data_IF_676503185356
#
_entry.id   IF_676503185356
#
_cell.length_a   1.000
_cell.length_b   1.000
_cell.length_c   1.000
_cell.angle_alpha   90.00
_cell.angle_beta   90.00
_cell.angle_gamma   90.00
#
_symmetry.space_group_name_H-M   'P 1'
#
loop_
_entity.id
_entity.type
_entity.pdbx_description
1 polymer ?
#
# COMPACT_ATOMS: atom_id res chain seq x y z
N UNK A 1 -18.03 -28.68 -18.00
CA UNK A 1 -16.67 -28.94 -17.45
C UNK A 1 -15.43 -27.82 -17.70
N UNK A 2 -15.24 -28.17 -19.46
CA UNK A 2 -14.40 -27.17 -19.97
C UNK A 2 -14.23 -25.63 -19.97
N UNK A 3 -15.75 -24.74 -19.94
CA UNK A 3 -15.79 -23.66 -20.24
C UNK A 3 -15.27 -22.73 -19.16
N UNK A 4 -15.77 -23.73 -17.94
CA UNK A 4 -15.68 -22.75 -16.47
C UNK A 4 -13.86 -23.08 -15.95
N UNK A 5 -12.89 -24.01 -16.57
CA UNK A 5 -11.55 -23.68 -16.47
C UNK A 5 -10.64 -23.02 -17.23
N UNK A 6 -10.96 -22.47 -18.36
CA UNK A 6 -10.74 -21.58 -19.31
C UNK A 6 -11.13 -20.46 -18.49
N UNK A 7 -11.78 -20.03 -18.29
CA UNK A 7 -12.67 -18.87 -17.65
C UNK A 7 -11.99 -18.47 -16.44
N UNK A 8 -11.24 -19.32 -15.39
CA UNK A 8 -10.30 -19.35 -14.51
C UNK A 8 -9.10 -19.10 -14.72
N UNK A 9 -8.42 -19.84 -15.73
CA UNK A 9 -7.51 -19.59 -16.17
C UNK A 9 -6.94 -18.28 -16.58
N UNK A 10 -7.77 -18.09 -17.19
CA UNK A 10 -7.67 -16.51 -17.77
C UNK A 10 -7.86 -15.35 -16.81
N UNK A 11 -9.06 -15.43 -15.20
CA UNK A 11 -8.86 -14.94 -14.56
C UNK A 11 -7.47 -14.53 -13.75
N UNK A 12 -6.45 -15.61 -13.55
CA UNK A 12 -5.09 -15.69 -13.32
C UNK A 12 -4.08 -15.06 -13.76
N UNK A 13 -4.59 -14.97 -15.47
CA UNK A 13 -3.85 -14.49 -16.41
C UNK A 13 -3.59 -12.94 -15.68
N UNK A 14 -4.56 -12.42 -15.99
CA UNK A 14 -5.52 -10.78 -15.89
C UNK A 14 -4.86 -10.50 -14.57
N UNK A 15 -5.10 -11.41 -13.32
CA UNK A 15 -4.28 -10.93 -11.88
C UNK A 15 -2.66 -10.84 -11.85
N UNK A 16 -2.25 -11.61 -12.53
CA UNK A 16 -1.11 -11.88 -12.65
C UNK A 16 -0.89 -10.64 -13.88
N UNK A 17 -0.66 -10.20 -14.79
CA UNK A 17 -0.79 -9.06 -15.56
C UNK A 17 -1.03 -7.79 -14.80
N UNK A 18 -2.50 -7.46 -14.16
CA UNK A 18 -2.18 -6.32 -12.85
C UNK A 18 -1.49 -6.50 -11.79
N UNK A 19 -0.65 -7.26 -10.97
CA UNK A 19 0.02 -7.45 -10.00
C UNK A 19 1.09 -7.20 -10.12
N UNK A 20 2.04 -7.39 -11.42
CA UNK A 20 3.25 -7.00 -12.22
C UNK A 20 3.29 -5.61 -12.50
N UNK A 21 2.00 -4.98 -13.06
CA UNK A 21 1.59 -3.15 -13.05
C UNK A 21 1.96 -2.31 -11.62
N UNK A 22 1.01 -3.47 -10.61
CA UNK A 22 1.23 -2.55 -9.39
C UNK A 22 2.83 -2.79 -8.63
N UNK A 23 3.62 -3.99 -9.35
CA UNK A 23 5.09 -4.27 -8.97
C UNK A 23 5.88 -2.82 -9.38
N UNK A 24 5.63 -3.14 -10.54
CA UNK A 24 6.01 -1.66 -11.17
C UNK A 24 5.97 -0.36 -10.78
N UNK A 25 4.97 -0.09 -10.39
CA UNK A 25 4.83 1.27 -9.34
C UNK A 25 5.39 0.79 -7.82
N UNK A 26 6.07 -0.32 -7.91
CA UNK A 26 7.00 -0.51 -6.10
C UNK A 26 5.40 -0.75 -5.07
N UNK A 27 4.04 -1.12 -5.16
CA UNK A 27 3.25 -1.12 -5.01
C UNK A 27 2.45 -0.12 -4.00
N UNK A 28 2.81 1.24 -4.59
CA UNK A 28 2.43 2.89 -4.63
C UNK A 28 1.50 3.22 -5.62
N UNK A 29 0.85 4.35 -5.61
CA UNK A 29 0.66 5.37 -6.35
C UNK A 29 -0.05 4.69 -7.95
N UNK A 30 -1.26 3.50 -7.52
CA UNK A 30 -1.93 2.47 -8.06
C UNK A 30 -2.93 2.84 -8.59
N UNK A 31 -3.54 3.95 -8.39
CA UNK A 31 -5.07 4.88 -8.29
C UNK A 31 -5.41 4.58 -9.87
N UNK A 32 -4.07 4.73 -10.88
CA UNK A 32 -4.54 4.82 -11.97
C UNK A 32 -5.10 3.11 -13.11
N UNK A 33 -4.27 2.25 -11.60
CA UNK A 33 -4.71 0.56 -12.20
C UNK A 33 -5.95 0.02 -12.06
N UNK A 34 -6.40 0.78 -10.71
CA UNK A 34 -7.37 0.45 -10.20
C UNK A 34 -8.76 0.12 -10.70
N UNK A 35 -8.89 0.97 -11.92
CA UNK A 35 -10.36 1.49 -12.83
C UNK A 35 -10.24 -0.04 -13.75
N UNK A 36 -8.96 -1.19 -14.13
CA UNK A 36 -8.41 -2.23 -14.74
C UNK A 36 -8.54 -3.40 -13.76
N UNK A 37 -8.27 -3.42 -12.43
CA UNK A 37 -8.46 -3.85 -11.35
C UNK A 37 -9.33 -5.62 -11.49
N UNK A 38 -9.00 -6.47 -11.62
CA UNK A 38 -9.51 -7.92 -12.37
C UNK A 38 -10.77 -7.92 -11.11
N UNK A 39 -11.68 -8.51 -10.97
CA UNK A 39 -12.76 -8.75 -10.12
C UNK A 39 -12.29 -9.73 -8.98
N UNK A 40 -10.85 -10.39 -9.34
CA UNK A 40 -10.77 -11.21 -8.27
C UNK A 40 -9.45 -11.49 -7.31
N UNK A 41 -8.92 -10.36 -8.66
CA UNK A 41 -7.52 -9.44 -7.25
C UNK A 41 -7.72 -9.72 -6.01
N UNK A 42 -6.91 -10.01 -5.12
CA UNK A 42 -6.60 -9.56 -3.66
C UNK A 42 -6.50 -8.66 -3.08
N UNK A 43 -6.12 -7.56 -3.90
CA UNK A 43 -5.50 -6.33 -4.26
C UNK A 43 -6.41 -5.07 -3.57
N UNK A 44 -6.30 -4.01 -2.55
CA UNK A 44 -7.30 -3.10 -2.51
C UNK A 44 -6.25 -1.73 -2.24
N UNK A 45 -6.71 -0.72 -2.63
CA UNK A 45 -5.82 0.76 -2.15
C UNK A 45 -6.88 1.43 -1.85
N UNK A 46 -7.08 2.32 -0.66
CA UNK A 46 -7.64 2.93 0.58
C UNK A 46 -7.09 4.38 0.53
N UNK A 47 -7.89 5.23 0.58
CA UNK A 47 -7.74 6.45 0.91
C UNK A 47 -8.16 6.83 1.99
N UNK A 48 -7.24 7.40 2.87
CA UNK A 48 -7.33 8.11 4.61
C UNK A 48 -8.13 9.25 4.61
N UNK A 49 -9.62 9.12 4.98
CA UNK A 49 -10.21 10.37 5.28
C UNK A 49 -10.41 10.73 7.03
N UNK A 50 -10.79 12.23 7.00
CA UNK A 50 -11.06 12.73 8.67
C UNK A 50 -12.54 11.35 8.97
N UNK A 51 -13.14 11.04 8.26
CA UNK A 51 -14.44 10.42 8.28
C UNK A 51 -13.75 8.82 8.15
N UNK A 52 -12.76 8.34 7.56
CA UNK A 52 -12.35 6.78 7.36
C UNK A 52 -10.77 6.90 7.75
N UNK A 53 -10.53 6.98 9.23
CA UNK A 53 -9.01 6.88 10.05
C UNK A 53 -8.83 5.85 9.66
N UNK A 54 -7.29 5.88 8.98
CA UNK A 54 -6.52 4.55 9.21
C UNK A 54 -6.70 4.14 10.71
N UNK A 55 -6.78 1.96 10.08
CA UNK A 55 -6.42 1.34 10.80
C UNK A 55 -5.51 1.41 12.43
N UNK A 56 -5.65 1.15 13.48
CA UNK A 56 -4.17 1.45 14.03
C UNK A 56 -3.20 0.66 13.94
N UNK A 57 -3.15 -1.08 13.18
CA UNK A 57 -2.22 -1.58 12.52
C UNK A 57 -1.72 -1.13 11.76
N UNK A 58 -2.22 -0.39 10.63
CA UNK A 58 -1.59 0.65 9.84
C UNK A 58 -0.74 1.92 10.06
N UNK A 59 -0.89 2.63 11.24
CA UNK A 59 -0.75 3.31 12.01
C UNK A 59 1.03 2.84 12.58
N UNK A 60 1.02 1.89 13.45
CA UNK A 60 2.21 0.90 13.65
C UNK A 60 2.84 0.42 12.79
N UNK A 61 2.34 0.16 11.39
CA UNK A 61 3.70 -0.14 10.07
C UNK A 61 4.46 0.65 9.69
N UNK A 62 3.40 2.39 9.24
CA UNK A 62 3.88 3.83 9.36
C UNK A 62 5.02 3.52 9.64
N UNK A 63 4.68 3.89 11.39
CA UNK A 63 5.88 4.02 12.48
C UNK A 63 7.11 2.94 12.40
N UNK A 64 7.15 2.11 11.84
CA UNK A 64 7.91 0.84 12.04
C UNK A 64 9.02 1.73 10.90
N UNK A 65 8.19 1.87 9.40
CA UNK A 65 9.19 2.13 8.71
C UNK A 65 9.66 3.04 8.68
N UNK A 66 9.20 4.35 9.43
CA UNK A 66 10.05 5.40 9.49
C UNK A 66 10.68 5.52 10.43
N UNK A 67 10.47 4.29 11.77
CA UNK A 67 11.77 4.17 12.70
C UNK A 67 12.88 3.48 12.06
N UNK A 68 12.69 2.30 11.04
CA UNK A 68 13.85 1.64 10.31
C UNK A 68 14.28 2.95 9.10
N UNK A 69 13.87 3.53 8.44
CA UNK A 69 14.62 4.56 8.05
C UNK A 69 15.72 5.58 8.98
N UNK A 70 14.99 6.21 10.02
CA UNK A 70 15.88 6.78 11.02
C UNK A 70 17.08 6.18 11.26
N UNK A 71 16.18 4.60 12.12
CA UNK A 71 17.72 3.95 12.16
C UNK A 71 19.13 4.23 10.77
N UNK A 72 18.85 4.16 9.76
CA UNK A 72 19.64 3.68 8.57
C UNK A 72 20.30 4.86 8.25
N UNK A 73 19.46 6.39 8.27
CA UNK A 73 20.02 7.33 7.89
C UNK A 73 19.98 8.52 9.26
N UNK A 74 20.08 8.10 10.18
CA UNK A 74 20.78 8.68 11.35
C UNK A 74 19.76 10.11 11.58
N UNK A 75 18.37 10.10 11.16
CA UNK A 75 17.15 11.09 10.80
C UNK A 75 16.68 10.75 11.95
N UNK A 76 15.55 11.97 12.67
CA UNK A 76 14.74 11.65 13.79
C UNK A 76 13.66 11.92 13.18
N UNK A 77 12.84 11.49 12.24
CA UNK A 77 11.39 11.72 11.67
C UNK A 77 10.52 11.60 12.19
N UNK A 78 9.21 11.93 12.79
CA UNK A 78 8.22 11.34 13.27
C UNK A 78 7.03 11.17 11.99
N UNK A 79 6.16 10.31 12.73
CA UNK A 79 4.81 10.35 11.85
C UNK A 79 3.62 11.81 12.45
N UNK A 80 3.09 12.29 10.72
CA UNK A 80 3.09 13.36 11.07
C UNK A 80 1.01 12.93 10.51
N UNK A 81 0.88 11.73 10.13
CA UNK A 81 -0.30 10.92 9.54
C UNK A 81 0.15 9.76 8.60
N UNK A 82 -0.92 10.07 7.76
CA UNK A 82 -1.17 8.71 6.70
C UNK A 82 -1.96 9.03 5.50
N UNK A 83 -1.81 8.85 4.88
CA UNK A 83 -2.67 9.69 3.32
C UNK A 83 -3.07 8.85 2.67
N UNK A 84 -2.92 7.00 2.46
CA UNK A 84 -3.12 5.83 1.86
C UNK A 84 -2.51 4.95 2.31
N UNK A 85 -3.15 3.49 2.15
CA UNK A 85 -2.78 2.58 1.59
C UNK A 85 -3.07 1.46 1.09
N UNK A 86 -2.43 0.36 0.74
CA UNK A 86 -2.65 -0.31 -0.23
C UNK A 86 -2.37 -1.45 0.47
N UNK A 87 -3.35 -3.02 0.27
CA UNK A 87 -3.22 -3.75 0.80
C UNK A 87 -2.98 -5.19 -0.43
N UNK A 88 -2.08 -6.02 -0.06
CA UNK A 88 -2.50 -7.22 -1.00
C UNK A 88 -2.44 -8.55 0.14
N UNK A 89 -3.57 -9.44 -0.30
CA UNK A 89 -3.88 -10.31 1.14
C UNK A 89 -3.38 -11.76 -0.16
N UNK A 90 -2.25 -12.41 0.90
CA UNK A 90 -1.92 -13.49 0.21
C UNK A 90 -2.41 -14.19 1.38
N UNK A 91 -2.21 -15.79 1.27
CA UNK A 91 -2.83 -16.52 2.15
C UNK A 91 -1.04 -17.28 2.58
N UNK A 92 -0.76 -17.17 3.51
CA UNK A 92 -1.13 -16.76 4.90
C UNK A 92 -0.63 -15.44 4.85
N UNK A 93 0.02 -14.26 4.39
CA UNK A 93 0.49 -13.34 4.51
C UNK A 93 -0.41 -12.06 3.85
N UNK A 94 -0.25 -11.05 4.60
CA UNK A 94 -0.53 -9.68 3.99
C UNK A 94 0.71 -8.69 3.73
N UNK A 95 0.59 -8.26 2.90
CA UNK A 95 1.87 -6.88 1.97
C UNK A 95 1.11 -5.80 2.14
N UNK A 96 1.61 -5.21 2.87
CA UNK A 96 0.46 -3.48 3.21
C UNK A 96 2.09 -2.11 2.39
N UNK A 97 1.55 -1.62 1.69
CA UNK A 97 2.07 -0.54 1.44
C UNK A 97 1.38 0.71 1.57
N UNK A 98 2.02 1.73 2.18
CA UNK A 98 1.53 2.57 3.65
C UNK A 98 2.49 4.03 2.92
N UNK A 99 1.36 5.00 2.92
CA UNK A 99 2.23 6.48 2.47
C UNK A 99 1.59 7.24 3.42
N UNK A 100 2.92 7.66 4.39
CA UNK A 100 2.58 8.77 5.13
C UNK A 100 3.31 9.90 5.33
N UNK A 101 3.19 10.84 5.60
CA UNK A 101 3.56 11.99 6.29
C UNK A 101 4.68 12.33 7.21
N UNK A 102 5.97 12.10 6.90
CA UNK A 102 6.41 12.62 8.47
C UNK A 102 7.22 13.81 8.03
N UNK A 103 7.29 14.29 9.69
CA UNK A 103 7.93 15.92 10.19
C UNK A 103 8.95 15.75 10.50
N UNK A 104 10.21 16.57 10.45
CA UNK A 104 10.97 16.76 11.28
C UNK A 104 10.97 17.72 12.17
N UNK A 105 10.87 17.44 13.19
CA UNK A 105 10.60 18.10 14.60
C UNK A 105 12.05 19.10 14.90
N UNK A 106 13.10 18.74 14.34
CA UNK A 106 14.21 20.39 14.03
C UNK A 106 14.07 20.91 12.74
N UNK A 107 13.36 20.66 11.98
CA UNK A 107 13.23 21.66 10.53
C UNK A 107 12.60 22.98 11.05
N UNK A 108 11.74 23.15 12.33
CA UNK A 108 10.70 23.82 12.61
C UNK A 108 11.30 24.96 13.27
N UNK A 109 12.78 25.35 13.51
CA UNK A 109 13.75 26.83 13.97
C UNK A 109 13.70 27.22 12.72
N UNK A 110 13.20 28.89 12.87
CA UNK A 110 14.15 29.89 12.21
C UNK A 110 14.11 29.98 10.87
N UNK A 111 12.48 31.09 10.19
CA UNK A 111 12.20 32.43 9.28
C UNK A 111 12.42 32.97 10.43
#
# INVERSE_FOLDING_TARGET
>A
MGDSSAKMLEGFRKEREFMEKVRQCGGFDVEHLMKAKPGRCNFMALEITKDKPAPRYIVLYARLGIHKYNMIQGTNLELNGIEKYNVFHKIPYSIHFVTAVAKDPAAGGSL
#
